data_IF_101367851079
#
_entry.id   IF_101367851079
#
_cell.length_a   1.000
_cell.length_b   1.000
_cell.length_c   1.000
_cell.angle_alpha   90.00
_cell.angle_beta   90.00
_cell.angle_gamma   90.00
#
_symmetry.space_group_name_H-M   'P 1'
#
loop_
_entity.id
_entity.type
_entity.pdbx_description
1 polymer ?
#
# COMPACT_ATOMS: atom_id res chain seq x y z
N UNK A 1 3.22 -2.65 -18.62
CA UNK A 1 2.40 -1.44 -19.48
C UNK A 1 1.29 -1.56 -18.62
N UNK A 2 0.58 -0.04 -18.63
CA UNK A 2 -0.95 0.40 -17.88
C UNK A 2 -1.73 0.22 -19.22
N UNK A 3 -2.52 -1.11 -19.50
CA UNK A 3 -3.67 -0.91 -20.01
C UNK A 3 -4.77 -0.34 -19.64
N UNK A 4 -5.68 0.52 -19.89
CA UNK A 4 -6.83 0.67 -19.32
C UNK A 4 -8.12 -0.11 -20.15
N UNK A 5 -8.84 -1.00 -19.59
CA UNK A 5 -9.96 -1.68 -20.46
C UNK A 5 -11.37 -1.07 -20.96
N UNK A 6 -11.24 -0.01 -19.41
CA UNK A 6 -12.58 0.01 -18.77
C UNK A 6 -13.11 1.01 -18.39
N UNK A 7 -14.06 2.24 -18.04
CA UNK A 7 -13.99 2.83 -16.92
C UNK A 7 -15.89 3.23 -17.05
N UNK A 8 -15.85 3.38 -15.31
CA UNK A 8 -17.47 4.06 -15.35
C UNK A 8 -16.93 4.99 -14.01
N UNK A 9 -17.59 5.50 -15.47
CA UNK A 9 -17.26 7.34 -14.23
C UNK A 9 -15.31 7.79 -14.46
N UNK A 10 -15.14 7.96 -13.23
CA UNK A 10 -13.70 7.85 -12.98
C UNK A 10 -13.21 6.80 -12.91
N UNK A 11 -14.00 5.73 -12.35
CA UNK A 11 -13.36 4.43 -11.82
C UNK A 11 -12.72 4.07 -12.98
N UNK A 12 -11.40 3.04 -12.78
CA UNK A 12 -10.70 3.08 -13.95
C UNK A 12 -10.69 1.31 -13.89
N UNK A 13 -10.73 0.55 -15.15
CA UNK A 13 -10.65 -1.01 -14.52
C UNK A 13 -9.48 -1.24 -15.51
N UNK A 14 -8.64 -1.71 -15.12
CA UNK A 14 -7.35 -1.83 -16.15
C UNK A 14 -6.25 -3.10 -15.84
N UNK A 15 -4.88 -3.10 -16.59
CA UNK A 15 -3.85 -4.01 -16.41
C UNK A 15 -2.66 -3.54 -16.39
N UNK A 16 -1.75 -4.10 -15.43
CA UNK A 16 -0.59 -3.39 -15.70
C UNK A 16 0.41 -4.39 -15.39
N UNK A 17 1.35 -4.47 -16.79
CA UNK A 17 1.60 -5.96 -16.87
C UNK A 17 3.25 -5.91 -16.35
N UNK A 18 4.00 -6.30 -15.46
CA UNK A 18 4.95 -6.50 -14.86
C UNK A 18 5.54 -7.48 -15.41
N UNK A 19 7.12 -7.62 -14.89
CA UNK A 19 7.66 -9.04 -14.88
C UNK A 19 7.73 -10.03 -14.38
N UNK A 20 6.71 -10.00 -13.22
CA UNK A 20 6.14 -10.69 -12.22
C UNK A 20 5.27 -11.31 -12.21
N UNK A 21 4.18 -10.48 -13.35
CA UNK A 21 2.69 -11.17 -14.29
C UNK A 21 2.29 -9.87 -14.30
N UNK A 22 0.55 -9.77 -14.37
CA UNK A 22 0.08 -8.85 -14.57
C UNK A 22 -0.84 -8.50 -13.43
N UNK A 23 -1.03 -7.27 -12.87
CA UNK A 23 -1.72 -6.83 -12.41
C UNK A 23 -3.17 -6.16 -13.00
N UNK A 24 -3.98 -6.83 -11.97
CA UNK A 24 -5.87 -6.23 -12.20
C UNK A 24 -5.98 -5.56 -11.41
N UNK A 25 -6.14 -4.22 -11.77
CA UNK A 25 -6.51 -2.81 -10.92
C UNK A 25 -8.25 -2.65 -11.17
N UNK A 26 -8.58 -2.10 -10.26
CA UNK A 26 -8.14 -1.59 -8.78
C UNK A 26 -7.24 -2.55 -7.92
N UNK A 27 -6.30 -2.92 -7.41
CA UNK A 27 -5.49 -4.00 -6.28
C UNK A 27 -5.59 -3.15 -5.17
N UNK A 28 -5.64 -4.06 -4.03
CA UNK A 28 -4.87 -3.88 -2.75
C UNK A 28 -3.84 -4.45 -2.21
N UNK A 29 -2.41 -4.11 -2.22
CA UNK A 29 -1.69 -4.49 -1.73
C UNK A 29 -1.61 -5.01 -0.37
N UNK A 30 -0.92 -6.22 -0.33
CA UNK A 30 -0.72 -6.61 1.23
C UNK A 30 0.31 -6.63 1.97
N UNK A 31 0.69 -5.42 2.54
CA UNK A 31 1.54 -5.31 3.35
C UNK A 31 2.48 -6.04 4.35
N UNK A 32 3.18 -6.15 4.20
CA UNK A 32 4.69 -7.57 4.47
C UNK A 32 6.01 -6.84 5.12
N UNK A 33 5.67 -5.43 5.88
CA UNK A 33 6.58 -4.76 6.02
C UNK A 33 8.46 -5.45 6.32
N UNK A 34 8.33 -6.39 6.02
CA UNK A 34 9.97 -7.26 6.25
C UNK A 34 9.84 -8.71 5.59
N UNK A 35 9.48 -8.52 4.71
CA UNK A 35 9.04 -9.34 3.42
C UNK A 35 8.25 -10.72 4.36
N UNK A 36 6.91 -10.45 5.29
CA UNK A 36 6.09 -11.24 5.94
C UNK A 36 5.25 -10.40 6.47
N UNK A 37 3.65 -10.85 6.22
CA UNK A 37 2.55 -9.82 6.88
C UNK A 37 2.97 -10.39 8.16
N UNK A 38 2.27 -9.20 8.98
CA UNK A 38 2.57 -9.46 10.62
C UNK A 38 1.32 -10.16 10.85
N UNK A 39 1.17 -11.19 11.61
CA UNK A 39 -0.19 -12.33 11.82
C UNK A 39 0.14 -13.41 11.42
N UNK A 40 1.57 -13.43 11.27
CA UNK A 40 2.32 -15.13 10.90
C UNK A 40 1.04 -15.62 9.64
N UNK A 41 1.15 -14.91 8.65
CA UNK A 41 0.47 -15.09 6.98
C UNK A 41 1.77 -15.68 6.78
N UNK A 42 2.12 -16.42 5.53
CA UNK A 42 3.09 -17.02 4.91
C UNK A 42 2.72 -16.71 3.38
N UNK A 43 3.43 -17.01 2.36
CA UNK A 43 3.25 -17.05 1.21
C UNK A 43 2.43 -17.55 0.27
N UNK A 44 2.56 -19.05 1.05
CA UNK A 44 1.25 -19.72 0.58
C UNK A 44 -0.34 -19.59 1.04
N UNK A 45 -0.44 -18.61 2.29
CA UNK A 45 -1.14 -18.08 2.66
C UNK A 45 -2.23 -17.12 1.63
N UNK A 46 -0.79 -16.16 1.16
CA UNK A 46 -1.21 -15.04 0.09
C UNK A 46 -1.61 -15.76 -1.32
N UNK A 47 -0.88 -16.64 -1.69
CA UNK A 47 -1.81 -17.12 -2.86
C UNK A 47 -3.05 -17.84 -2.89
N UNK A 48 -3.64 -18.52 -1.75
CA UNK A 48 -4.80 -18.84 -1.44
C UNK A 48 -5.89 -17.97 -1.07
N UNK A 49 -5.54 -16.82 -0.47
CA UNK A 49 -6.43 -15.61 -0.88
C UNK A 49 -6.00 -14.39 -1.88
N UNK A 50 -5.47 -15.19 -3.19
CA UNK A 50 -5.53 -14.52 -4.09
C UNK A 50 -4.93 -13.05 -4.39
N UNK A 51 -3.86 -12.97 -3.35
CA UNK A 51 -2.76 -11.96 -3.63
C UNK A 51 -2.64 -11.45 -4.53
N UNK A 52 -2.37 -10.19 -5.00
CA UNK A 52 -1.42 -9.87 -6.58
C UNK A 52 -0.20 -9.00 -6.31
N UNK A 53 -0.15 -8.30 -5.58
CA UNK A 53 0.75 -7.73 -5.03
C UNK A 53 0.91 -7.83 -3.43
N UNK A 54 2.41 -8.59 -3.14
CA UNK A 54 2.79 -7.48 -1.68
C UNK A 54 3.32 -6.49 -1.71
N UNK A 55 3.18 -5.71 -0.59
CA UNK A 55 4.29 -4.06 -0.26
C UNK A 55 5.34 -4.62 0.75
N UNK A 56 6.88 -4.69 0.80
CA UNK A 56 7.45 -4.68 1.13
C UNK A 56 8.22 -3.36 1.66
N UNK A 57 8.68 -3.09 3.38
CA UNK A 57 9.14 -1.50 3.39
C UNK A 57 10.76 -1.79 2.69
N UNK A 58 11.13 -0.93 2.31
CA UNK A 58 12.44 -0.58 2.41
C UNK A 58 13.46 -0.47 3.45
N UNK A 59 12.88 0.47 4.52
CA UNK A 59 13.94 1.08 5.46
C UNK A 59 13.91 -0.41 6.52
N UNK A 60 13.13 -0.75 6.90
CA UNK A 60 12.66 -1.95 7.93
C UNK A 60 13.66 -3.12 7.16
N UNK A 61 13.72 -3.28 6.27
CA UNK A 61 14.45 -4.60 5.25
C UNK A 61 16.17 -4.12 5.43
N UNK A 62 16.16 -2.89 5.02
CA UNK A 62 17.91 -2.24 5.41
C UNK A 62 18.78 -2.12 6.59
N UNK A 63 17.38 -2.45 7.74
CA UNK A 63 17.98 -1.61 8.74
C UNK A 63 18.34 -2.81 9.39
N UNK A 64 17.59 -4.10 9.69
CA UNK A 64 17.20 -5.43 10.04
C UNK A 64 18.22 -6.31 9.52
N UNK A 65 17.33 -6.54 8.23
CA UNK A 65 18.23 -8.04 7.23
C UNK A 65 19.55 -7.56 6.63
N UNK A 66 19.00 -6.32 6.03
CA UNK A 66 20.76 -5.65 5.04
C UNK A 66 19.70 -6.08 3.34
N UNK A 67 19.80 -5.27 2.55
CA UNK A 67 19.53 -4.94 1.50
C UNK A 67 20.38 -5.76 0.86
N UNK A 68 21.87 -5.82 0.94
CA UNK A 68 22.73 -6.37 0.31
C UNK A 68 22.90 -7.51 0.79
N UNK A 69 22.26 -8.56 1.72
CA UNK A 69 22.43 -9.67 1.97
C UNK A 69 21.21 -10.41 0.90
N UNK A 70 20.61 -9.55 1.09
CA UNK A 70 18.79 -9.70 0.22
C UNK A 70 19.20 -10.06 -1.24
N UNK A 71 20.07 -9.29 -1.82
CA UNK A 71 20.68 -9.37 -3.26
C UNK A 71 21.44 -10.50 -3.50
N UNK A 72 22.31 -10.68 -2.33
CA UNK A 72 23.14 -12.74 -2.50
C UNK A 72 22.11 -13.64 -2.92
N UNK A 73 20.89 -13.61 -1.99
CA UNK A 73 19.68 -14.45 -1.77
C UNK A 73 18.88 -14.16 -3.58
N UNK A 74 19.54 -13.54 -4.36
CA UNK A 74 18.81 -13.23 -5.86
C UNK A 74 17.64 -12.44 -5.43
N UNK A 75 17.50 -11.67 -4.38
CA UNK A 75 16.38 -10.52 -4.58
C UNK A 75 15.28 -11.25 -3.10
N UNK A 76 14.37 -10.31 -3.46
CA UNK A 76 13.01 -10.39 -2.16
C UNK A 76 11.86 -10.82 -2.47
N UNK A 77 12.18 -11.87 -3.83
CA UNK A 77 11.22 -12.74 -4.58
C UNK A 77 11.81 -14.10 -3.64
N UNK A 78 13.04 -14.24 -4.31
CA UNK A 78 13.37 -15.91 -3.48
C UNK A 78 13.54 -15.79 -2.34
N UNK A 79 13.90 -14.69 -1.52
CA UNK A 79 14.06 -14.60 -0.15
C UNK A 79 12.90 -15.12 0.72
N UNK A 80 12.00 -14.37 0.03
CA UNK A 80 10.79 -14.70 0.79
C UNK A 80 9.72 -16.45 0.19
N UNK A 81 10.34 -16.59 -0.93
CA UNK A 81 9.40 -17.91 -1.90
C UNK A 81 8.17 -16.81 -2.71
N UNK A 82 8.30 -15.78 -3.00
CA UNK A 82 7.10 -15.27 -3.58
C UNK A 82 7.64 -15.15 -5.32
N UNK A 83 6.35 -15.34 -5.66
CA UNK A 83 6.29 -15.14 -7.30
C UNK A 83 5.66 -13.70 -8.05
N UNK A 84 4.87 -13.12 -7.56
CA UNK A 84 3.84 -12.81 -8.19
C UNK A 84 4.78 -10.95 -8.06
N UNK A 85 4.13 -9.85 -8.18
CA UNK A 85 4.62 -8.63 -7.84
C UNK A 85 4.79 -8.05 -6.44
N UNK A 86 6.05 -7.06 -6.04
CA UNK A 86 6.38 -6.78 -4.92
C UNK A 86 6.74 -5.29 -5.39
N UNK A 87 6.01 -4.63 -4.32
CA UNK A 87 6.17 -3.21 -4.44
C UNK A 87 7.02 -2.92 -3.20
N UNK A 88 8.04 -2.00 -3.36
CA UNK A 88 8.93 -1.57 -1.92
C UNK A 88 8.68 -0.16 -1.99
N UNK A 89 8.02 0.38 -0.88
CA UNK A 89 8.44 1.52 -0.46
C UNK A 89 9.41 2.38 -0.63
N UNK A 90 9.60 3.75 -0.64
CA UNK A 90 11.05 4.62 -0.65
C UNK A 90 11.70 4.93 0.64
N UNK A 91 10.89 4.19 1.67
CA UNK A 91 11.68 4.33 2.99
C UNK A 91 11.66 5.61 3.57
N UNK A 92 11.15 6.82 3.14
CA UNK A 92 10.76 8.33 3.19
C UNK A 92 10.59 8.35 4.32
N UNK A 93 8.85 7.53 4.62
CA UNK A 93 7.79 8.25 5.09
C UNK A 93 8.04 7.08 6.68
N UNK A 94 9.49 5.96 6.75
CA UNK A 94 9.77 5.37 8.16
C UNK A 94 11.01 6.51 8.97
N UNK A 95 11.61 7.30 8.19
CA UNK A 95 12.79 7.81 8.08
C UNK A 95 11.91 9.05 8.95
N UNK A 96 10.50 9.53 8.41
CA UNK A 96 10.11 10.77 8.65
C UNK A 96 9.46 10.12 10.05
N UNK A 97 8.47 9.21 10.03
CA UNK A 97 7.63 8.92 11.53
C UNK A 97 8.99 8.34 12.44
N UNK A 98 9.47 7.29 12.14
CA UNK A 98 10.28 6.82 13.04
C UNK A 98 11.55 7.60 13.69
N UNK A 99 12.10 8.41 13.56
CA UNK A 99 13.40 9.27 13.45
C UNK A 99 12.95 10.15 14.19
N UNK A 100 13.75 10.26 16.30
CA UNK A 100 13.16 11.39 16.91
C UNK A 100 14.26 12.78 16.44
N UNK A 101 15.41 12.14 15.90
CA UNK A 101 16.71 13.29 15.62
C UNK A 101 16.42 13.10 14.37
N UNK A 102 16.46 14.02 13.30
CA UNK A 102 16.59 13.79 11.60
C UNK A 102 17.18 15.38 11.41
N UNK A 103 17.57 14.87 9.71
CA UNK A 103 18.33 16.52 9.49
C UNK A 103 18.00 16.22 8.00
N UNK A 104 17.16 17.19 7.73
CA UNK A 104 17.02 17.24 6.11
C UNK A 104 17.82 17.90 5.59
N UNK A 105 18.83 17.61 4.31
CA UNK A 105 19.30 18.48 3.82
C UNK A 105 19.09 18.03 1.90
N UNK A 106 19.52 18.76 1.44
CA UNK A 106 19.15 18.95 -0.49
C UNK A 106 19.59 17.45 -0.84
N UNK A 107 21.05 17.10 -0.16
CA UNK A 107 21.21 15.61 -0.48
C UNK A 107 20.55 14.34 0.29
N UNK A 108 19.67 14.48 0.89
CA UNK A 108 19.16 13.42 1.76
C UNK A 108 19.01 13.51 3.08
N UNK A 109 18.45 12.57 3.96
CA UNK A 109 18.11 12.24 5.03
C UNK A 109 19.12 11.80 6.08
N UNK A 110 19.75 12.62 7.27
CA UNK A 110 20.50 12.53 8.30
C UNK A 110 19.27 11.67 9.59
N UNK A 111 19.90 10.86 9.91
CA UNK A 111 18.79 10.37 10.77
C UNK A 111 19.40 8.76 11.75
N UNK A 112 18.83 8.28 13.08
CA UNK A 112 19.47 7.44 13.56
C UNK A 112 18.43 6.38 13.59
N UNK A 113 18.75 5.08 13.51
CA UNK A 113 18.35 3.65 13.42
C UNK A 113 17.90 3.48 15.06
N UNK A 114 16.29 3.55 14.14
CA UNK A 114 15.24 3.36 15.85
C UNK A 114 15.53 1.59 16.60
N UNK A 115 16.48 0.41 15.70
CA UNK A 115 17.27 -0.46 16.45
C UNK A 115 18.26 -0.51 17.35
N UNK A 116 19.02 0.01 16.99
CA UNK A 116 20.65 0.45 17.33
C UNK A 116 21.54 1.64 17.30
N UNK A 117 20.85 2.95 17.25
CA UNK A 117 21.10 3.98 17.17
C UNK A 117 21.89 4.85 16.28
N UNK A 118 22.63 3.59 15.50
CA UNK A 118 23.74 4.02 14.60
C UNK A 118 23.14 4.72 13.25
N UNK A 119 23.75 5.85 13.32
CA UNK A 119 23.94 7.24 11.83
C UNK A 119 23.48 6.30 10.86
N UNK A 120 22.37 7.08 9.98
CA UNK A 120 22.17 6.27 8.44
C UNK A 120 21.77 7.95 8.05
N UNK A 121 22.77 7.74 6.49
CA UNK A 121 22.04 8.53 5.92
C UNK A 121 21.20 7.92 4.37
N UNK A 122 19.93 8.31 4.04
CA UNK A 122 19.74 8.23 3.08
C UNK A 122 19.13 9.27 2.11
N UNK A 123 19.04 9.11 0.87
CA UNK A 123 18.94 9.57 -0.01
C UNK A 123 18.27 9.41 -1.59
N UNK A 124 18.39 10.05 -2.46
CA UNK A 124 17.19 9.56 -3.45
C UNK A 124 18.00 8.21 -4.03
N UNK A 125 19.00 8.66 -4.40
CA UNK A 125 20.33 7.39 -4.92
C UNK A 125 20.35 5.73 -3.81
N UNK A 126 20.55 6.54 -2.70
CA UNK A 126 20.70 5.01 -1.93
C UNK A 126 19.52 4.54 -1.51
N UNK A 127 18.21 5.14 -1.54
CA UNK A 127 16.52 4.68 -1.54
C UNK A 127 17.05 3.41 -2.91
N UNK A 128 17.38 4.22 -4.33
CA UNK A 128 17.06 3.25 -5.06
C UNK A 128 17.89 2.11 -5.18
N UNK A 129 18.94 2.46 -5.02
CA UNK A 129 20.20 1.61 -5.04
C UNK A 129 19.38 0.27 -3.74
N UNK A 130 19.68 0.49 -2.53
CA UNK A 130 18.78 -0.78 -1.44
C UNK A 130 17.46 -1.06 -2.37
N UNK A 131 16.78 -0.12 -3.29
CA UNK A 131 15.30 -0.90 -3.70
C UNK A 131 15.96 -1.88 -4.67
N UNK A 132 17.11 -1.47 -5.41
CA UNK A 132 17.24 -2.63 -6.75
C UNK A 132 17.87 -3.71 -5.77
N UNK A 133 18.50 -3.78 -4.71
CA UNK A 133 19.20 -5.01 -4.20
C UNK A 133 18.08 -5.61 -3.71
N UNK A 134 17.17 -5.28 -3.05
CA UNK A 134 15.86 -5.73 -2.92
C UNK A 134 15.26 -6.67 -4.18
N UNK A 135 15.07 -6.04 -5.44
CA UNK A 135 15.08 -6.34 -6.80
C UNK A 135 13.48 -5.99 -6.82
N UNK A 136 12.69 -5.28 -5.92
CA UNK A 136 11.10 -5.80 -6.26
C UNK A 136 10.81 -5.33 -7.68
N UNK A 137 9.16 -5.53 -7.92
CA UNK A 137 8.82 -4.90 -9.21
C UNK A 137 8.32 -3.42 -9.61
N UNK A 138 7.80 -3.13 -8.41
CA UNK A 138 8.04 -1.33 -8.38
C UNK A 138 8.61 -0.88 -7.21
N UNK A 139 9.24 0.12 -7.82
CA UNK A 139 9.87 0.95 -6.74
C UNK A 139 9.46 2.33 -6.38
N UNK A 140 9.47 2.68 -5.35
CA UNK A 140 8.85 4.31 -4.97
C UNK A 140 10.09 5.54 -4.84
N UNK A 141 9.60 6.30 -5.59
CA UNK A 141 10.88 7.26 -5.38
C UNK A 141 11.29 8.00 -3.71
N UNK A 142 11.69 8.51 -3.50
CA UNK A 142 12.30 8.78 -2.59
C UNK A 142 11.76 10.25 -2.29
N UNK A 143 10.79 10.49 -1.24
CA UNK A 143 10.20 11.68 -1.23
C UNK A 143 10.36 12.26 0.07
N UNK A 144 10.06 13.42 0.55
CA UNK A 144 9.72 14.23 1.88
C UNK A 144 8.30 14.51 1.82
N UNK A 145 7.86 13.53 3.48
CA UNK A 145 6.27 13.49 3.52
C UNK A 145 6.90 14.44 4.78
N UNK A 146 6.07 15.70 4.65
CA UNK A 146 5.63 16.72 5.59
C UNK A 146 4.66 16.29 6.64
N UNK A 147 4.49 17.03 8.06
CA UNK A 147 3.49 16.68 8.33
C UNK A 147 2.27 17.55 7.58
N UNK A 148 1.25 16.99 8.37
CA UNK A 148 -0.55 17.85 7.50
C UNK A 148 -0.58 19.20 8.28
N UNK A 149 0.09 19.62 9.57
CA UNK A 149 -0.03 20.51 10.25
C UNK A 149 1.06 21.56 9.41
N UNK A 150 1.77 21.53 8.76
CA UNK A 150 3.44 21.90 7.79
C UNK A 150 2.37 23.45 7.62
N UNK A 151 3.40 24.61 8.08
CA UNK A 151 2.96 26.10 6.78
C UNK A 151 3.09 25.95 5.82
N UNK A 152 2.64 26.34 4.77
CA UNK A 152 2.46 26.71 3.25
C UNK A 152 4.18 27.35 3.22
N UNK A 153 4.69 27.98 3.41
CA UNK A 153 5.96 27.95 3.65
C UNK A 153 6.99 26.80 3.43
N UNK A 154 7.38 25.95 4.43
CA UNK A 154 7.56 25.09 4.46
C UNK A 154 7.15 23.64 3.47
N UNK A 155 5.75 23.20 3.10
CA UNK A 155 5.10 23.02 2.45
C UNK A 155 5.82 23.21 0.48
N UNK A 156 5.87 24.42 0.56
CA UNK A 156 6.59 24.80 -0.71
C UNK A 156 7.57 24.20 -0.89
N UNK A 157 8.64 24.18 -0.24
CA UNK A 157 10.12 23.96 -0.05
C UNK A 157 10.27 22.24 -0.16
N UNK A 158 9.37 21.64 0.65
CA UNK A 158 9.59 19.98 0.92
C UNK A 158 8.74 19.89 -0.77
N UNK A 159 8.20 20.31 -1.10
CA UNK A 159 7.36 19.48 -2.54
C UNK A 159 8.34 19.75 -4.00
N UNK A 160 8.89 20.93 -3.50
CA UNK A 160 10.04 21.62 -4.83
C UNK A 160 11.09 20.58 -4.54
N UNK A 161 11.67 20.05 -3.11
CA UNK A 161 12.87 18.93 -2.94
C UNK A 161 12.45 18.03 -3.07
N UNK A 162 10.94 17.26 -2.96
CA UNK A 162 10.45 16.32 -3.82
C UNK A 162 10.93 16.42 -5.45
N UNK A 163 10.28 16.98 -6.32
CA UNK A 163 10.53 17.18 -7.29
C UNK A 163 11.94 17.13 -7.69
N UNK A 164 13.18 17.49 -7.08
CA UNK A 164 14.24 17.49 -7.34
C UNK A 164 15.18 15.97 -6.82
N UNK A 165 14.47 15.68 -5.56
CA UNK A 165 14.72 14.17 -5.64
C UNK A 165 14.18 13.11 -6.52
N UNK A 166 12.64 13.27 -7.28
CA UNK A 166 12.82 12.34 -8.13
C UNK A 166 13.02 11.93 -9.23
N UNK A 167 13.58 13.55 -9.84
CA UNK A 167 14.60 13.75 -10.96
C UNK A 167 15.83 12.55 -11.05
N UNK A 168 16.22 12.82 -9.51
CA UNK A 168 17.52 11.58 -9.17
C UNK A 168 17.06 10.43 -9.12
N UNK A 169 16.30 10.40 -8.25
CA UNK A 169 15.61 8.63 -8.37
C UNK A 169 15.50 8.33 -9.54
N UNK A 170 14.81 8.93 -10.55
CA UNK A 170 14.88 8.20 -12.07
C UNK A 170 15.76 8.27 -12.40
N UNK A 171 16.78 8.82 -12.82
CA UNK A 171 18.59 9.05 -13.05
C UNK A 171 19.09 7.83 -12.71
N UNK A 172 19.20 7.48 -11.09
CA UNK A 172 19.69 6.21 -10.77
C UNK A 172 19.16 5.21 -11.13
N UNK A 173 17.73 5.03 -10.91
CA UNK A 173 17.04 3.57 -11.25
C UNK A 173 17.09 3.91 -12.99
N UNK A 174 17.37 4.18 -13.85
CA UNK A 174 17.53 4.09 -15.17
C UNK A 174 19.32 3.97 -15.08
N UNK A 175 20.59 3.94 -14.32
CA UNK A 175 21.72 3.66 -14.02
C UNK A 175 21.81 2.42 -13.80
N UNK A 176 20.57 2.14 -12.64
CA UNK A 176 20.97 0.36 -11.83
C UNK A 176 20.15 -0.31 -12.76
N UNK A 177 19.28 -0.36 -14.03
CA UNK A 177 18.70 -0.60 -14.44
C UNK A 177 19.55 -1.20 -15.65
N UNK A 178 20.57 -0.52 -16.41
CA UNK A 178 21.72 -0.87 -17.00
C UNK A 178 22.65 -1.53 -16.43
N UNK A 179 22.89 -1.79 -15.32
CA UNK A 179 24.02 -2.33 -15.07
C UNK A 179 24.31 -4.50 -15.16
N UNK A 180 25.12 -4.60 -15.55
CA UNK A 180 25.24 -6.11 -15.78
C UNK A 180 24.24 -7.10 -14.31
N UNK A 181 24.91 -6.72 -13.51
CA UNK A 181 24.58 -7.56 -11.96
C UNK A 181 23.35 -7.10 -11.34
N UNK A 182 22.79 -5.99 -11.56
CA UNK A 182 21.17 -5.85 -11.18
C UNK A 182 20.20 -6.96 -11.39
N UNK A 183 19.87 -7.49 -10.52
CA UNK A 183 18.99 -8.62 -10.76
C UNK A 183 17.22 -8.64 -11.47
N UNK A 184 16.95 -7.58 -10.95
CA UNK A 184 15.72 -7.21 -11.71
C UNK A 184 15.89 -5.65 -12.56
N UNK A 185 16.37 -5.90 -13.91
CA UNK A 185 16.46 -5.01 -14.84
C UNK A 185 15.51 -4.02 -15.57
N UNK A 186 14.08 -4.64 -15.52
CA UNK A 186 12.97 -4.37 -15.56
C UNK A 186 12.32 -3.45 -14.48
N UNK A 187 12.84 -2.84 -13.20
CA UNK A 187 12.48 -2.15 -12.07
C UNK A 187 11.61 -1.10 -12.46
N UNK A 188 10.04 -0.90 -12.27
CA UNK A 188 9.46 0.08 -12.37
C UNK A 188 9.54 1.30 -11.23
N UNK A 189 9.65 2.46 -11.72
CA UNK A 189 9.21 3.75 -10.83
C UNK A 189 8.22 4.19 -10.68
N UNK A 190 7.57 4.61 -8.95
CA UNK A 190 6.39 4.87 -9.36
C UNK A 190 6.75 6.40 -8.87
N UNK A 191 5.78 7.96 -9.00
CA UNK A 191 6.51 9.11 -8.15
C UNK A 191 5.44 9.76 -7.25
N UNK A 192 5.66 10.05 -6.34
CA UNK A 192 5.20 10.76 -4.83
C UNK A 192 4.50 11.97 -5.40
N UNK A 193 2.86 12.04 -5.53
CA UNK A 193 2.81 13.78 -5.40
C UNK A 193 2.72 13.94 -3.58
N UNK A 194 3.20 15.45 -3.50
CA UNK A 194 2.87 15.62 -2.32
C UNK A 194 2.49 17.43 -2.38
N UNK A 195 2.11 17.82 -0.86
CA UNK A 195 1.55 18.81 -0.85
C UNK A 195 0.14 19.18 0.29
N UNK A 196 0.72 18.27 0.81
CA UNK A 196 -0.16 18.15 2.32
C UNK A 196 -2.05 18.65 1.52
N UNK A 197 -2.75 19.32 2.10
CA UNK A 197 -4.07 19.90 2.08
C UNK A 197 -4.33 21.18 1.19
N UNK A 198 -3.11 21.63 0.85
CA UNK A 198 -3.06 22.80 -0.02
C UNK A 198 -3.12 22.35 -1.47
N UNK A 199 -4.28 22.72 -1.71
CA UNK A 199 -4.82 21.64 -3.62
C UNK A 199 -4.05 22.72 -4.48
N UNK A 200 -3.15 23.94 -4.41
CA UNK A 200 -2.71 24.64 -5.63
C UNK A 200 -1.56 23.96 -5.71
N UNK A 201 -0.81 23.80 -4.64
CA UNK A 201 0.69 23.24 -4.48
C UNK A 201 0.41 22.00 -5.10
N UNK A 202 -0.71 20.96 -4.43
CA UNK A 202 -0.91 19.82 -4.76
C UNK A 202 -0.81 19.54 -6.68
N UNK A 203 -1.93 20.72 -7.02
CA UNK A 203 -2.03 20.00 -8.87
C UNK A 203 -0.82 20.43 -9.22
N UNK A 204 -0.14 21.70 -8.59
CA UNK A 204 1.09 22.15 -9.52
C UNK A 204 2.10 20.83 -9.68
N UNK A 205 2.58 20.29 -8.37
CA UNK A 205 3.08 19.43 -8.16
C UNK A 205 2.72 18.00 -8.85
N UNK A 206 1.58 17.87 -9.27
CA UNK A 206 1.11 16.51 -10.14
C UNK A 206 1.23 16.77 -11.42
N UNK A 207 1.35 18.39 -12.13
CA UNK A 207 1.96 18.77 -13.30
C UNK A 207 3.16 18.14 -13.43
N UNK A 208 3.63 18.89 -12.54
CA UNK A 208 5.47 19.29 -12.60
C UNK A 208 5.80 17.61 -12.93
N UNK A 209 5.70 16.33 -12.22
CA UNK A 209 6.14 15.14 -11.91
C UNK A 209 5.53 14.21 -12.79
N UNK A 210 4.08 14.86 -13.68
CA UNK A 210 3.81 13.89 -14.93
C UNK A 210 4.55 14.30 -16.18
N UNK A 211 5.44 15.27 -15.94
CA UNK A 211 6.04 15.64 -17.26
C UNK A 211 7.25 14.68 -17.14
N UNK A 212 7.85 13.66 -15.87
CA UNK A 212 8.64 13.18 -15.94
C UNK A 212 8.67 10.96 -16.59
N UNK A 213 7.18 10.94 -17.54
CA UNK A 213 7.07 9.60 -18.05
C UNK A 213 7.62 8.93 -16.99
N UNK A 214 7.05 8.68 -15.49
CA UNK A 214 7.33 7.46 -14.98
C UNK A 214 6.18 5.84 -14.91
N UNK A 215 6.77 5.18 -14.63
CA UNK A 215 5.29 3.80 -14.70
C UNK A 215 4.27 4.09 -14.03
N UNK A 216 4.28 4.74 -13.11
CA UNK A 216 3.39 5.12 -12.02
C UNK A 216 3.33 6.29 -11.10
N UNK A 217 1.94 6.96 -10.51
CA UNK A 217 2.13 7.93 -9.99
C UNK A 217 1.26 7.76 -8.63
N UNK A 218 1.92 8.13 -7.33
CA UNK A 218 1.11 7.72 -6.00
C UNK A 218 0.69 9.26 -5.87
N UNK A 219 -0.78 9.42 -4.80
CA UNK A 219 -0.56 10.44 -4.04
C UNK A 219 -0.37 9.85 -2.57
N UNK A 220 0.75 10.57 -1.65
CA UNK A 220 1.00 10.45 -0.74
C UNK A 220 1.10 11.58 0.48
N UNK A 221 0.86 11.38 1.80
CA UNK A 221 0.93 12.47 2.72
C UNK A 221 -0.53 12.84 2.97
N UNK A 222 -0.87 12.33 2.86
CA UNK A 222 -2.83 12.06 2.99
C UNK A 222 -3.03 10.75 3.92
N UNK A 223 -3.93 10.69 4.62
CA UNK A 223 -4.19 9.97 5.84
C UNK A 223 -3.56 9.96 7.00
N UNK A 224 -2.97 11.21 7.33
CA UNK A 224 -2.46 11.45 8.39
C UNK A 224 -2.79 12.34 9.28
N UNK A 225 -3.64 12.78 9.50
CA UNK A 225 -4.32 13.40 10.16
C UNK A 225 -5.79 14.49 10.20
N UNK A 226 -5.83 14.61 8.84
CA UNK A 226 -7.06 15.38 8.44
C UNK A 226 -8.12 14.44 7.91
N UNK A 227 -9.37 15.38 7.78
CA UNK A 227 -10.56 14.49 7.60
C UNK A 227 -11.20 13.83 6.27
N UNK A 228 -11.73 12.69 6.14
CA UNK A 228 -11.78 12.24 5.11
C UNK A 228 -12.53 12.78 3.94
N UNK A 229 -13.63 13.85 4.48
CA UNK A 229 -13.57 14.87 3.28
C UNK A 229 -12.52 15.84 2.44
N UNK A 230 -11.63 16.20 3.57
CA UNK A 230 -10.36 16.85 3.10
C UNK A 230 -9.44 15.72 2.42
N UNK A 231 -9.29 14.72 2.62
CA UNK A 231 -8.91 13.50 1.88
C UNK A 231 -9.63 13.49 0.12
N UNK A 232 -10.15 13.45 0.14
CA UNK A 232 -11.66 12.78 -0.98
C UNK A 232 -11.57 14.95 -1.28
N UNK A 233 -11.93 15.60 -1.57
CA UNK A 233 -11.29 17.02 -1.75
C UNK A 233 -10.22 17.00 -2.71
N UNK A 234 -9.13 16.86 -1.83
CA UNK A 234 -7.63 16.45 -2.53
C UNK A 234 -7.50 15.59 -3.65
N UNK A 235 -8.02 14.36 -3.81
CA UNK A 235 -8.23 13.43 -5.09
C UNK A 235 -8.75 13.92 -5.65
N UNK A 236 -10.20 14.76 -6.09
CA UNK A 236 -10.84 15.16 -6.46
C UNK A 236 -9.83 16.04 -7.52
N UNK A 237 -8.98 17.16 -6.75
CA UNK A 237 -8.36 18.34 -7.71
C UNK A 237 -7.01 17.56 -7.94
N UNK A 238 -6.19 16.61 -7.43
CA UNK A 238 -5.09 16.27 -8.32
C UNK A 238 -5.01 14.60 -9.23
N UNK A 239 -6.41 13.69 -8.85
CA UNK A 239 -6.16 12.63 -10.16
C UNK A 239 -6.88 12.87 -11.58
N UNK A 240 -7.48 14.31 -11.49
CA UNK A 240 -7.22 14.87 -13.11
C UNK A 240 -6.14 15.20 -13.49
N UNK A 241 -4.83 15.50 -12.57
CA UNK A 241 -3.75 16.27 -13.34
C UNK A 241 -2.80 14.79 -13.40
N UNK A 242 -3.04 13.57 -12.93
CA UNK A 242 -2.06 12.59 -13.28
C UNK A 242 -2.42 11.44 -14.61
N UNK A 243 -1.48 11.67 -15.04
CA UNK A 243 -1.75 10.56 -16.52
C UNK A 243 -2.36 9.63 -16.92
N UNK A 244 -3.53 9.51 -17.27
CA UNK A 244 -4.94 8.72 -17.08
C UNK A 244 -4.40 7.59 -17.74
N UNK A 245 -3.90 7.44 -18.58
CA UNK A 245 -2.94 6.20 -19.13
C UNK A 245 -1.93 5.43 -18.50
N UNK A 246 -1.77 5.49 -16.98
CA UNK A 246 -0.92 5.18 -15.90
C UNK A 246 -1.62 5.27 -14.49
N UNK A 247 -0.84 4.13 -13.59
CA UNK A 247 -1.57 3.64 -12.60
C UNK A 247 -1.67 5.15 -11.99
N UNK A 248 -2.46 4.98 -10.62
CA UNK A 248 -2.52 6.01 -9.50
C UNK A 248 -2.56 4.92 -8.41
N UNK A 249 -1.89 5.73 -7.52
CA UNK A 249 -1.70 4.82 -6.19
C UNK A 249 -1.66 6.05 -4.59
N UNK A 250 -3.09 5.67 -4.18
CA UNK A 250 -3.36 6.63 -2.74
C UNK A 250 -2.63 5.70 -2.19
N UNK A 251 -1.73 6.07 -1.08
CA UNK A 251 -0.88 5.56 -0.28
C UNK A 251 -1.32 5.32 1.59
N UNK A 252 -1.29 4.02 1.81
CA UNK A 252 -1.58 4.35 3.28
C UNK A 252 -3.30 4.14 3.94
N UNK A 253 -3.94 4.05 2.39
CA UNK A 253 -5.55 4.48 2.43
C UNK A 253 -6.03 3.01 2.19
N UNK A 254 -6.55 2.08 3.07
CA UNK A 254 -7.48 2.55 4.27
C UNK A 254 -8.66 1.42 4.50
N UNK A 255 -9.66 2.45 5.34
CA UNK A 255 -10.91 1.72 5.21
C UNK A 255 -11.34 1.28 4.28
N UNK A 256 -12.60 -0.15 4.24
CA UNK A 256 -12.78 -0.11 2.49
C UNK A 256 -13.66 0.83 2.44
N UNK A 257 -14.49 1.86 3.27
CA UNK A 257 -14.88 2.70 3.25
C UNK A 257 -13.98 4.15 2.14
N UNK A 258 -13.20 3.91 2.61
CA UNK A 258 -12.25 4.64 1.96
C UNK A 258 -11.74 5.13 0.41
N UNK A 259 -11.34 3.46 0.33
CA UNK A 259 -11.35 2.61 -0.70
C UNK A 259 -12.25 2.89 -1.91
N UNK A 260 -13.59 2.10 -1.46
CA UNK A 260 -14.88 2.70 -2.60
C UNK A 260 -14.82 4.42 -3.05
N UNK A 261 -14.42 4.88 -2.22
CA UNK A 261 -14.71 6.53 -2.38
C UNK A 261 -13.62 7.10 -3.29
N UNK A 262 -12.47 6.60 -2.83
CA UNK A 262 -10.75 6.44 -3.84
C UNK A 262 -11.05 6.30 -5.33
N UNK A 263 -11.51 4.79 -5.33
CA UNK A 263 -11.34 4.12 -6.64
C UNK A 263 -12.32 4.82 -7.64
N UNK A 264 -13.65 5.50 -6.58
CA UNK A 264 -14.93 6.40 -7.72
C UNK A 264 -14.12 8.08 -8.06
N UNK A 265 -12.72 8.07 -7.74
CA UNK A 265 -12.25 9.11 -8.26
C UNK A 265 -10.74 8.81 -9.06
N UNK A 266 -10.86 7.73 -9.78
CA UNK A 266 -9.94 7.30 -10.20
C UNK A 266 -8.36 6.16 -9.95
N UNK A 267 -8.80 5.91 -8.56
CA UNK A 267 -7.26 5.40 -7.75
C UNK A 267 -6.96 4.26 -8.54
N UNK A 268 -6.33 3.44 -8.55
CA UNK A 268 -5.90 1.69 -8.74
C UNK A 268 -5.30 1.27 -8.09
N UNK A 269 -4.48 1.70 -7.00
CA UNK A 269 -3.57 0.82 -6.18
C UNK A 269 -3.57 1.96 -4.96
N UNK A 270 -3.71 0.71 -3.41
CA UNK A 270 -4.22 0.78 -2.48
C UNK A 270 -3.19 -0.11 -1.46
N UNK A 271 -2.48 0.08 -0.49
CA UNK A 271 -2.37 -0.25 1.08
C UNK A 271 -2.58 0.22 2.25
N UNK A 272 -2.34 -0.70 3.02
CA UNK A 272 -2.90 -0.35 4.45
C UNK A 272 -2.33 -0.75 5.29
N UNK A 273 -2.41 -1.00 6.58
CA UNK A 273 -1.49 -2.17 7.81
C UNK A 273 -3.05 -2.45 8.46
N UNK A 274 -4.09 -1.68 7.56
CA UNK A 274 -5.15 -1.85 8.92
C UNK A 274 -5.90 -3.21 8.82
N UNK A 275 -5.74 -4.03 7.75
CA UNK A 275 -6.62 -5.54 7.94
C UNK A 275 -5.74 -5.82 8.66
N UNK A 276 -4.33 -6.24 8.70
CA UNK A 276 -3.35 -7.04 9.50
C UNK A 276 -3.55 -6.40 10.74
N UNK A 277 -3.49 -5.51 10.81
CA UNK A 277 -3.66 -4.40 12.40
C UNK A 277 -4.43 -4.74 13.19
N UNK A 278 -5.89 -4.73 12.81
CA UNK A 278 -7.21 -5.00 13.37
C UNK A 278 -7.61 -6.43 13.12
N UNK A 279 -7.36 -7.45 12.63
CA UNK A 279 -6.70 -8.51 12.67
C UNK A 279 -6.05 -9.46 14.03
N UNK A 280 -4.94 -8.88 14.23
CA UNK A 280 -3.36 -9.43 15.25
C UNK A 280 -4.74 -8.87 16.82
N UNK A 281 -5.58 -8.09 16.55
CA UNK A 281 -6.60 -7.41 17.89
C UNK A 281 -7.93 -8.02 17.64
N UNK A 282 -8.26 -9.01 17.24
CA UNK A 282 -9.75 -9.44 16.80
C UNK A 282 -10.38 -8.68 16.61
N UNK A 283 -10.03 -7.94 15.54
CA UNK A 283 -11.18 -7.13 14.48
C UNK A 283 -11.32 -7.99 13.19
N UNK A 284 -12.17 -7.65 12.47
CA UNK A 284 -12.50 -8.68 11.31
C UNK A 284 -13.55 -7.77 10.34
N UNK A 285 -13.25 -7.82 9.40
CA UNK A 285 -14.53 -7.04 8.34
C UNK A 285 -15.15 -8.40 7.81
N UNK A 286 -16.79 -7.79 7.38
CA UNK A 286 -17.61 -8.31 6.70
C UNK A 286 -18.13 -7.71 5.74
N UNK A 287 -19.14 -8.04 5.32
CA UNK A 287 -20.20 -7.04 4.39
C UNK A 287 -21.05 -6.15 5.33
N UNK A 288 -21.44 -6.32 6.92
CA UNK A 288 -22.01 -6.17 7.31
C UNK A 288 -21.37 -5.19 8.38
N UNK A 289 -20.12 -4.96 8.73
CA UNK A 289 -19.35 -3.95 8.83
C UNK A 289 -18.14 -4.35 10.24
N UNK A 290 -17.61 -4.12 10.61
CA UNK A 290 -17.05 -4.52 11.68
C UNK A 290 -17.47 -5.49 12.66
N UNK A 291 -16.25 -6.15 12.98
CA UNK A 291 -16.92 -7.49 14.36
C UNK A 291 -15.38 -7.25 14.83
N UNK A 292 -15.72 -7.40 16.47
CA UNK A 292 -14.99 -7.89 18.05
C UNK A 292 -15.30 -9.17 18.45
N UNK A 293 -14.68 -9.88 17.61
CA UNK A 293 -14.73 -11.32 18.15
C UNK A 293 -14.17 -11.67 19.42
N UNK A 294 -13.68 -10.81 20.56
CA UNK A 294 -13.13 -10.79 21.90
C UNK A 294 -14.91 -10.74 22.77
N UNK A 295 -15.44 -10.07 21.83
CA UNK A 295 -17.39 -9.77 22.72
C UNK A 295 -17.89 -11.67 23.00
N UNK A 296 -18.41 -11.58 24.27
CA UNK A 296 -19.04 -12.46 24.96
C UNK A 296 -20.41 -13.12 24.14
N UNK A 297 -20.66 -12.09 23.36
CA UNK A 297 -21.85 -12.83 22.46
C UNK A 297 -21.41 -14.00 21.95
N UNK A 298 -20.07 -14.25 21.10
CA UNK A 298 -19.85 -14.68 20.50
C UNK A 298 -19.19 -16.27 20.86
N UNK A 299 -18.87 -16.27 22.46
CA UNK A 299 -19.05 -17.43 23.12
C UNK A 299 -19.47 -18.84 22.43
N UNK A 300 -20.68 -18.99 22.07
CA UNK A 300 -21.36 -19.97 21.52
C UNK A 300 -21.54 -19.47 19.85
N UNK A 301 -21.19 -19.14 19.49
CA UNK A 301 -21.51 -18.76 18.12
C UNK A 301 -21.03 -20.09 16.87
N UNK A 302 -21.55 -21.10 16.37
CA UNK A 302 -21.05 -21.69 15.57
C UNK A 302 -20.80 -21.46 14.35
N UNK A 303 -21.37 -20.34 14.44
CA UNK A 303 -21.51 -19.42 12.41
C UNK A 303 -19.95 -19.37 12.20
N UNK A 304 -19.62 -19.11 11.00
CA UNK A 304 -18.54 -18.53 10.72
C UNK A 304 -18.70 -17.71 10.59
N UNK A 305 -17.06 -16.62 10.26
CA UNK A 305 -16.72 -15.15 10.86
C UNK A 305 -17.90 -14.12 9.66
N UNK A 306 -17.85 -15.00 8.88
CA UNK A 306 -19.29 -14.16 8.08
C UNK A 306 -19.38 -15.62 6.82
N UNK A 307 -20.61 -15.54 6.94
CA UNK A 307 -21.92 -16.54 5.90
C UNK A 307 -21.54 -15.79 4.47
N UNK A 308 -21.36 -17.41 3.83
CA UNK A 308 -20.95 -16.86 2.35
C UNK A 308 -19.71 -17.13 2.06
N UNK A 309 -18.44 -16.44 2.90
CA UNK A 309 -17.07 -16.55 2.56
C UNK A 309 -16.78 -17.57 2.57
N UNK A 310 -16.23 -17.57 1.30
CA UNK A 310 -14.85 -18.55 0.94
C UNK A 310 -13.57 -18.89 1.32
N UNK A 311 -13.21 -17.64 2.26
CA UNK A 311 -12.01 -17.52 3.16
C UNK A 311 -11.66 -18.76 3.29
N UNK A 312 -10.09 -19.19 3.81
CA UNK A 312 -9.54 -20.51 4.42
C UNK A 312 -10.39 -20.95 6.12
N UNK A 313 -10.36 -19.41 6.50
CA UNK A 313 -10.66 -19.73 8.15
C UNK A 313 -12.31 -19.69 8.13
N UNK A 314 -13.45 -19.23 7.08
CA UNK A 314 -14.82 -19.16 7.15
C UNK A 314 -15.45 -20.52 7.18
N UNK A 315 -14.52 -21.54 6.14
CA UNK A 315 -15.18 -22.74 5.63
C UNK A 315 -14.53 -23.45 5.83
N UNK A 316 -13.90 -23.81 7.81
CA UNK A 316 -13.51 -24.05 8.40
C UNK A 316 -14.43 -24.04 9.78
N UNK A 317 -14.14 -23.19 10.01
CA UNK A 317 -13.58 -22.64 11.72
C UNK A 317 -15.24 -21.71 12.16
N UNK A 318 -15.89 -21.89 12.91
CA UNK A 318 -16.40 -21.39 13.67
C UNK A 318 -15.99 -19.53 14.57
N UNK A 319 -16.75 -18.79 14.97
CA UNK A 319 -16.81 -17.41 15.72
C UNK A 319 -16.21 -18.46 17.20
N UNK A 320 -16.69 -19.14 17.48
CA UNK A 320 -16.40 -19.63 18.88
C UNK A 320 -14.99 -19.67 19.12
N UNK A 321 -14.61 -20.85 18.20
CA UNK A 321 -13.55 -21.30 18.21
C UNK A 321 -12.40 -20.60 17.78
N UNK A 322 -12.09 -19.39 16.69
CA UNK A 322 -11.45 -18.45 16.94
C UNK A 322 -11.38 -17.13 18.16
N UNK A 323 -12.51 -17.11 18.96
CA UNK A 323 -12.75 -16.20 19.95
C UNK A 323 -12.13 -16.94 20.72
N UNK A 324 -12.37 -18.24 21.06
CA UNK A 324 -11.47 -18.96 22.12
C UNK A 324 -10.03 -18.82 21.85
N UNK A 325 -9.63 -19.20 21.02
CA UNK A 325 -8.17 -18.73 20.08
C UNK A 325 -7.62 -17.31 20.70
N UNK A 326 -8.44 -16.84 20.47
CA UNK A 326 -8.39 -15.19 21.62
C UNK A 326 -7.75 -14.35 22.36
N UNK A 327 -9.04 -15.34 23.26
CA UNK A 327 -8.91 -15.47 24.65
C UNK A 327 -7.77 -16.25 25.21
N UNK A 328 -7.56 -17.55 24.76
CA UNK A 328 -6.38 -18.40 25.16
C UNK A 328 -4.75 -17.34 24.82
N UNK A 329 -4.77 -16.11 23.69
CA UNK A 329 -3.44 -16.10 23.65
C UNK A 329 -2.75 -16.63 22.49
N UNK A 330 -3.55 -17.63 21.38
CA UNK A 330 -2.72 -18.42 20.80
C UNK A 330 -2.67 -17.88 19.80
N UNK A 331 -1.25 -18.00 18.52
CA UNK A 331 -1.17 -16.91 17.73
C UNK A 331 -2.27 -17.54 16.41
N UNK A 332 -2.33 -18.83 16.26
CA UNK A 332 -3.47 -19.06 15.35
C UNK A 332 -4.45 -18.50 15.26
N UNK A 333 -5.63 -18.04 16.77
CA UNK A 333 -6.50 -16.98 16.25
C UNK A 333 -6.14 -15.70 15.89
N UNK A 334 -5.26 -15.25 16.18
CA UNK A 334 -4.29 -13.85 15.40
C UNK A 334 -3.97 -14.08 13.74
N UNK A 335 -3.56 -15.30 13.52
CA UNK A 335 -3.24 -15.58 12.18
C UNK A 335 -4.35 -15.79 11.19
N UNK A 336 -5.71 -16.29 11.84
CA UNK A 336 -6.90 -16.71 11.42
C UNK A 336 -7.86 -15.24 10.62
N UNK A 337 -8.18 -14.12 11.87
CA UNK A 337 -8.47 -13.01 11.91
C UNK A 337 -7.51 -11.67 10.80
N UNK A 338 -6.52 -11.84 10.53
CA UNK A 338 -5.58 -11.21 9.42
C UNK A 338 -5.83 -12.08 8.38
N UNK A 339 -5.70 -13.25 7.99
CA UNK A 339 -6.42 -14.17 6.94
C UNK A 339 -7.69 -13.18 6.23
N UNK A 340 -8.30 -14.05 7.19
CA UNK A 340 -9.83 -13.50 7.32
C UNK A 340 -10.33 -11.69 5.95
N UNK A 341 -9.42 -11.16 7.24
CA UNK A 341 -9.51 -9.51 6.84
C UNK A 341 -8.68 -9.73 5.57
N UNK A 342 -7.38 -10.27 5.22
CA UNK A 342 -6.66 -9.93 3.95
C UNK A 342 -7.75 -10.23 2.65
N UNK A 343 -8.34 -11.53 2.69
CA UNK A 343 -9.24 -12.13 1.69
C UNK A 343 -10.38 -11.20 1.68
N UNK A 344 -10.66 -10.73 2.45
CA UNK A 344 -11.99 -10.00 2.45
C UNK A 344 -11.51 -8.28 1.77
N UNK A 345 -10.84 -8.06 1.99
CA UNK A 345 -9.76 -6.67 1.12
C UNK A 345 -10.00 -7.23 -0.26
N UNK A 346 -9.01 -8.09 -0.87
CA UNK A 346 -9.05 -8.97 -1.80
C UNK A 346 -10.13 -9.15 -2.58
N UNK A 347 -11.15 -10.06 -2.30
CA UNK A 347 -12.46 -10.52 -2.48
C UNK A 347 -13.41 -8.47 -2.67
N UNK A 348 -12.70 -7.67 -1.98
CA UNK A 348 -13.53 -6.54 -2.69
C UNK A 348 -13.10 -5.84 -3.65
N UNK A 349 -11.76 -6.03 -4.04
CA UNK A 349 -11.09 -5.37 -5.15
C UNK A 349 -11.64 -6.01 -5.72
N UNK A 350 -11.99 -7.31 -6.49
CA UNK A 350 -12.39 -8.55 -6.99
C UNK A 350 -14.22 -7.86 -7.38
N UNK A 351 -15.16 -7.68 -6.73
CA UNK A 351 -15.86 -6.80 -6.71
C UNK A 351 -16.28 -5.98 -7.32
N UNK A 352 -15.52 -4.65 -6.81
CA UNK A 352 -14.94 -3.57 -7.47
C UNK A 352 -14.94 -3.66 -8.86
N UNK A 353 -14.02 -4.85 -9.58
CA UNK A 353 -13.34 -4.74 -10.76
C UNK A 353 -14.48 -4.99 -11.83
N UNK A 354 -15.06 -6.34 -11.30
CA UNK A 354 -16.43 -6.72 -12.15
C UNK A 354 -17.76 -5.31 -12.12
N UNK A 355 -17.62 -4.42 -11.03
CA UNK A 355 -18.76 -3.43 -11.15
C UNK A 355 -18.55 -2.44 -11.92
N UNK A 356 -16.93 -2.20 -11.87
CA UNK A 356 -16.74 -1.12 -13.08
C UNK A 356 -16.60 -1.95 -14.60
N UNK A 357 -16.64 -2.91 -14.96
CA UNK A 357 -16.60 -3.84 -16.16
C UNK A 357 -18.21 -4.09 -16.68
N UNK A 358 -19.42 -3.97 -15.61
CA UNK A 358 -20.56 -3.93 -15.88
C UNK A 358 -21.09 -2.56 -15.91
N UNK A 359 -20.39 -1.32 -15.60
CA UNK A 359 -20.78 0.18 -15.77
C UNK A 359 -21.92 0.02 -15.06
N UNK A 360 -21.75 -0.17 -13.40
CA UNK A 360 -22.45 -0.17 -12.44
C UNK A 360 -21.46 -0.05 -11.04
N UNK A 361 -20.83 0.69 -11.01
CA UNK A 361 -19.61 1.06 -9.96
C UNK A 361 -20.37 2.11 -8.84
N UNK A 362 -20.97 2.70 -9.26
CA UNK A 362 -22.00 3.74 -8.11
C UNK A 362 -22.90 3.20 -7.40
N UNK A 363 -23.44 2.02 -8.13
CA UNK A 363 -24.45 1.34 -7.02
C UNK A 363 -23.92 0.32 -6.35
N UNK A 364 -22.85 -0.50 -7.09
CA UNK A 364 -22.27 -1.39 -5.93
C UNK A 364 -21.43 -0.04 -5.01
N UNK A 365 -20.88 0.64 -5.11
CA UNK A 365 -20.39 1.13 -3.96
C UNK A 365 -21.76 1.52 -3.13
N UNK A 366 -22.69 2.34 -3.44
CA UNK A 366 -23.67 2.85 -1.95
C UNK A 366 -24.66 1.36 -1.45
N UNK A 367 -24.63 0.43 -2.28
CA UNK A 367 -25.17 -0.66 -1.49
C UNK A 367 -23.70 -1.47 -1.09
N UNK A 368 -22.73 -1.50 -1.25
CA UNK A 368 -22.15 -2.30 -0.02
C UNK A 368 -21.12 -1.21 0.91
N UNK A 369 -21.61 0.20 1.03
CA UNK A 369 -21.53 1.04 2.03
C UNK A 369 -22.83 0.95 2.91
N UNK A 370 -24.10 0.97 2.57
CA UNK A 370 -25.18 0.91 3.69
C UNK A 370 -25.21 -0.52 3.81
N UNK A 371 -24.64 -1.80 3.59
CA UNK A 371 -24.64 -2.72 4.38
C UNK A 371 -23.60 -2.83 5.48
N UNK A 372 -22.14 -2.06 4.89
CA UNK A 372 -21.23 -2.05 5.71
C UNK A 372 -21.90 -1.01 7.36
N UNK A 373 -22.36 -0.27 6.99
CA UNK A 373 -23.49 0.60 7.70
C UNK A 373 -24.53 0.25 8.72
N UNK A 374 -25.37 -1.01 7.93
CA UNK A 374 -26.05 -1.78 9.59
C UNK A 374 -25.60 -2.52 10.35
N UNK A 375 -23.94 -2.81 10.54
CA UNK A 375 -23.71 -3.71 11.27
C UNK A 375 -24.16 -5.12 11.93
N UNK A 376 -23.44 -5.31 12.59
CA UNK A 376 -23.89 -7.31 13.53
C UNK A 376 -24.37 -6.97 14.70
#
# INVERSE_FOLDING_TARGET
MYKLLTKDGMAKRGEFETVHGTIQTPVFMNVGTVGAIKGAVSTDDLRTIGTQVELSNTYHLHVRTGDKLIKEFGGLHKFMGWDKPILTDSGGFQVFSLAGLRRIKEEGVYFNSHIDGRKIFMGPEQSMQIQSNLASTIAMAFDECPSSVADRDYMENSVNRTTRWLKRCKAEMNRLNSLPDTINKHQMLFGINQGGVYEDIRVRHAQEISELDLDGYAVGGLAVGESHEEMYRILDAVVPHLPQNKPTYLMGVGTPANILEAVERGVDFFDCVYPSRNGRHGHVYTNHGKMNLFNAKYELDTRPIEEGCNCPVCRTYSRAYVRHLLKAKEMLGMRFCVLHNLYFYNKMMEEIREAIEAGRYKEYKEEKLCRMAEGE
#
